data_IF_671913203599
#
_entry.id   IF_671913203599
#
_cell.length_a   1.000
_cell.length_b   1.000
_cell.length_c   1.000
_cell.angle_alpha   90.00
_cell.angle_beta   90.00
_cell.angle_gamma   90.00
#
_symmetry.space_group_name_H-M   'P 1'
#
loop_
_entity.id
_entity.type
_entity.pdbx_description
1 polymer ?
#
# COMPACT_ATOMS: atom_id res chain seq x y z
N UNK A 1 6.50 17.58 13.99
CA UNK A 1 6.30 16.25 14.42
C UNK A 1 5.88 15.37 13.20
N UNK A 2 6.15 14.59 12.61
CA UNK A 2 5.18 13.57 11.94
C UNK A 2 4.52 12.48 12.73
N UNK A 3 2.98 13.09 12.63
CA UNK A 3 2.10 12.10 13.65
C UNK A 3 1.79 10.88 13.47
N UNK A 4 2.28 10.15 12.58
CA UNK A 4 2.12 8.74 12.55
C UNK A 4 2.75 8.54 10.88
N UNK A 5 2.59 7.01 10.38
CA UNK A 5 3.06 6.20 9.40
C UNK A 5 1.74 6.57 8.39
N UNK A 6 1.88 6.99 7.14
CA UNK A 6 0.52 6.33 5.99
C UNK A 6 1.57 5.00 5.61
N UNK A 7 0.63 3.73 5.85
CA UNK A 7 1.46 2.83 5.19
C UNK A 7 0.29 2.26 4.55
N UNK A 8 0.86 1.95 3.39
CA UNK A 8 0.00 1.37 1.83
C UNK A 8 -0.07 -0.17 2.21
N UNK A 9 -0.84 -0.64 1.49
CA UNK A 9 -0.76 -2.13 0.90
C UNK A 9 -0.63 -2.01 -0.39
N UNK A 10 0.30 -2.87 -1.05
CA UNK A 10 0.28 -2.93 -2.26
C UNK A 10 0.49 -4.70 -2.80
N UNK A 11 -0.66 -4.89 -3.57
CA UNK A 11 -1.38 -6.04 -4.32
C UNK A 11 -1.10 -6.16 -5.58
N UNK A 12 -0.70 -7.89 -5.95
CA UNK A 12 -0.59 -7.75 -7.36
C UNK A 12 0.95 -6.90 -8.15
N UNK A 13 1.84 -7.30 -7.17
CA UNK A 13 3.09 -6.87 -7.10
C UNK A 13 3.72 -8.22 -8.28
N UNK A 14 4.71 -7.84 -8.84
CA UNK A 14 5.76 -8.81 -9.37
C UNK A 14 5.85 -10.09 -8.77
N UNK A 15 6.05 -11.33 -8.67
CA UNK A 15 6.57 -11.87 -7.88
C UNK A 15 8.10 -11.90 -7.93
N UNK A 16 8.98 -11.08 -8.68
CA UNK A 16 10.18 -10.65 -9.17
C UNK A 16 10.51 -9.65 -8.13
N UNK A 17 9.38 -8.80 -7.79
CA UNK A 17 9.48 -7.69 -7.78
C UNK A 17 10.75 -7.68 -6.08
N UNK A 18 11.82 -6.66 -6.07
CA UNK A 18 12.40 -6.57 -5.18
C UNK A 18 11.85 -5.29 -4.20
N UNK A 19 12.21 -5.15 -2.84
CA UNK A 19 12.03 -3.83 -2.53
C UNK A 19 12.71 -2.58 -2.84
N UNK A 20 13.97 -2.94 -3.36
CA UNK A 20 14.19 -1.72 -4.46
C UNK A 20 13.25 -1.01 -5.40
N UNK A 21 13.04 -2.13 -6.49
CA UNK A 21 11.87 -1.87 -7.33
C UNK A 21 10.79 -1.65 -6.56
N UNK A 22 10.08 -1.79 -5.96
CA UNK A 22 9.44 -1.26 -5.20
C UNK A 22 9.33 0.39 -4.43
N UNK A 23 10.47 0.40 -4.15
CA UNK A 23 10.86 1.93 -3.24
C UNK A 23 11.24 2.37 -4.78
N UNK A 24 12.07 2.53 -5.63
CA UNK A 24 12.05 3.04 -6.71
C UNK A 24 10.76 3.99 -7.62
N UNK A 25 9.79 2.63 -7.31
CA UNK A 25 8.10 3.25 -7.99
C UNK A 25 7.77 4.12 -7.70
N UNK A 26 7.54 3.78 -6.02
CA UNK A 26 6.84 4.65 -4.72
C UNK A 26 7.48 5.87 -4.96
N UNK A 27 8.67 6.03 -4.45
CA UNK A 27 9.88 7.12 -4.09
C UNK A 27 8.94 8.77 -5.16
N UNK A 28 8.83 8.10 -6.47
CA UNK A 28 8.18 9.51 -7.35
C UNK A 28 6.66 9.94 -6.81
N UNK A 29 6.16 9.68 -5.46
CA UNK A 29 4.89 10.05 -5.16
C UNK A 29 5.32 10.48 -3.94
N UNK A 30 6.27 10.65 -3.23
CA UNK A 30 6.48 10.79 -1.94
C UNK A 30 7.88 10.48 -1.61
N UNK A 31 8.12 10.97 -0.04
CA UNK A 31 9.47 10.00 0.43
C UNK A 31 9.21 9.02 1.02
N UNK A 32 9.69 7.56 0.41
CA UNK A 32 9.55 6.52 1.32
C UNK A 32 10.09 6.28 2.49
N UNK A 33 9.76 5.73 3.27
CA UNK A 33 10.16 5.33 4.97
C UNK A 33 10.42 4.36 4.89
N UNK A 34 9.46 3.33 4.20
CA UNK A 34 9.70 2.03 4.44
C UNK A 34 9.16 1.10 3.49
N UNK A 35 10.00 -0.03 2.73
CA UNK A 35 8.93 -1.48 1.90
C UNK A 35 9.42 -2.37 2.56
N UNK A 36 8.24 -3.05 2.88
CA UNK A 36 8.43 -4.89 3.42
C UNK A 36 7.74 -5.44 1.57
N UNK A 37 8.55 -6.09 1.53
CA UNK A 37 7.50 -7.23 0.34
C UNK A 37 7.26 -8.55 1.02
N UNK A 38 6.30 -8.86 1.33
CA UNK A 38 5.83 -10.43 1.93
C UNK A 38 6.04 -11.21 0.95
N UNK A 39 6.80 -11.82 1.69
CA UNK A 39 7.13 -13.32 1.74
C UNK A 39 6.57 -14.50 2.32
N UNK A 40 6.71 -15.94 1.86
CA UNK A 40 6.41 -16.59 2.85
C UNK A 40 7.61 -17.32 3.65
N UNK A 41 6.93 -17.83 4.69
CA UNK A 41 7.83 -17.80 5.54
C UNK A 41 9.24 -19.32 5.50
N UNK A 42 8.42 -20.01 4.67
CA UNK A 42 9.05 -21.22 5.06
C UNK A 42 10.11 -21.28 3.19
N UNK A 43 9.58 -20.46 2.45
CA UNK A 43 9.76 -21.17 0.74
C UNK A 43 10.93 -19.25 0.51
N UNK A 44 10.32 -18.39 1.29
CA UNK A 44 10.92 -17.08 0.85
C UNK A 44 10.80 -16.82 -0.23
N UNK A 45 9.59 -17.50 -0.93
CA UNK A 45 8.52 -16.97 -2.47
C UNK A 45 7.86 -15.31 -1.80
N UNK A 46 8.52 -14.47 -3.14
CA UNK A 46 6.92 -13.49 -2.31
C UNK A 46 5.26 -13.91 -2.72
N UNK A 47 4.82 -12.84 -2.39
CA UNK A 47 3.40 -13.29 -2.10
C UNK A 47 2.87 -12.33 -3.10
N UNK A 48 3.70 -11.82 -3.89
CA UNK A 48 3.31 -10.40 -4.78
C UNK A 48 2.74 -9.49 -4.10
N UNK A 49 2.58 -9.04 -3.10
CA UNK A 49 2.20 -8.00 -2.32
C UNK A 49 3.36 -7.68 -1.44
N UNK A 50 3.49 -6.19 -1.29
CA UNK A 50 4.53 -5.25 -0.04
C UNK A 50 3.38 -4.22 0.96
N UNK A 51 4.12 -3.55 2.13
CA UNK A 51 4.12 -2.55 2.23
C UNK A 51 4.65 -1.58 1.99
N UNK A 52 4.38 -0.67 1.88
CA UNK A 52 5.32 0.88 1.62
C UNK A 52 4.72 2.01 2.59
N UNK A 53 5.78 2.98 2.80
CA UNK A 53 5.41 3.63 4.36
C UNK A 53 5.82 5.11 4.31
N UNK A 54 4.89 6.14 3.90
CA UNK A 54 5.17 7.37 3.82
C UNK A 54 5.20 8.57 5.07
N UNK A 55 5.49 9.41 5.33
CA UNK A 55 5.70 10.48 6.15
C UNK A 55 4.09 11.36 6.13
N UNK A 56 3.61 10.98 5.41
CA UNK A 56 2.14 11.91 5.37
C UNK A 56 1.34 10.74 4.59
N UNK A 57 -0.28 11.03 4.84
CA UNK A 57 -1.42 10.93 3.94
C UNK A 57 -1.33 11.56 2.55
N UNK A 58 -1.02 12.81 2.49
CA UNK A 58 -0.98 13.32 1.02
C UNK A 58 -0.03 12.68 -0.01
N UNK A 59 0.96 12.15 0.16
CA UNK A 59 2.14 11.40 -0.64
C UNK A 59 1.38 9.89 -0.83
N UNK A 60 1.03 9.12 0.29
CA UNK A 60 0.31 7.67 0.13
C UNK A 60 -1.05 8.17 -1.00
N UNK A 61 -1.81 8.90 -0.58
CA UNK A 61 -2.78 9.39 -1.44
C UNK A 61 -2.78 9.70 -2.81
N UNK A 62 -1.00 10.68 -2.92
CA UNK A 62 -0.44 10.67 -4.24
C UNK A 62 -0.38 9.42 -4.90
N UNK A 63 0.09 8.15 -4.59
CA UNK A 63 0.94 6.79 -4.75
C UNK A 63 -0.39 6.18 -5.31
N UNK A 64 -1.68 5.87 -4.23
CA UNK A 64 -2.95 5.19 -4.58
C UNK A 64 -3.65 5.90 -5.74
N UNK A 65 -3.98 7.73 -6.00
CA UNK A 65 -4.40 8.02 -7.00
C UNK A 65 -3.25 7.65 -8.49
N UNK A 66 -2.00 7.79 -8.31
CA UNK A 66 -1.19 7.30 -9.51
C UNK A 66 -1.04 5.87 -9.74
N UNK A 67 -1.18 5.10 -9.04
CA UNK A 67 -0.80 3.20 -9.45
C UNK A 67 -1.57 2.41 -9.20
N UNK A 68 -2.89 2.50 -8.66
CA UNK A 68 -4.13 1.86 -7.84
C UNK A 68 -4.81 1.84 -9.46
N UNK A 69 -4.59 0.46 -9.89
CA UNK A 69 -5.43 -0.02 -11.75
C UNK A 69 -4.71 0.71 -12.52
N UNK A 70 -3.56 1.30 -12.56
CA UNK A 70 -3.38 1.69 -13.53
C UNK A 70 -1.87 1.53 -14.27
N UNK A 71 -0.97 0.80 -13.09
CA UNK A 71 0.21 0.07 -13.67
C UNK A 71 0.38 -1.45 -13.03
N UNK A 72 1.01 -2.23 -14.00
CA UNK A 72 0.85 -4.00 -13.55
C UNK A 72 2.13 -4.36 -13.42
N UNK A 73 3.87 -3.52 -13.38
CA UNK A 73 4.40 -4.58 -12.80
C UNK A 73 5.18 -5.40 -14.22
N UNK A 74 4.37 -5.50 -15.21
CA UNK A 74 4.69 -6.44 -16.74
C UNK A 74 3.97 -7.73 -16.20
N UNK A 75 2.81 -7.75 -15.38
CA UNK A 75 1.85 -8.68 -14.63
C UNK A 75 0.21 -8.70 -15.55
N UNK A 76 -0.51 -9.68 -15.93
CA UNK A 76 -1.49 -9.40 -16.16
C UNK A 76 -2.61 -8.82 -15.63
N UNK A 77 -2.48 -7.98 -14.58
CA UNK A 77 -3.20 -7.14 -13.66
C UNK A 77 -2.54 -6.15 -12.80
N UNK A 78 -3.44 -4.92 -13.30
CA UNK A 78 -2.90 -4.04 -12.21
C UNK A 78 -2.41 -4.26 -10.68
N UNK A 79 -1.37 -3.06 -10.23
CA UNK A 79 -1.59 -3.00 -8.91
C UNK A 79 -2.45 -2.67 -8.28
N UNK A 80 -2.85 -2.86 -7.07
CA UNK A 80 -4.08 -3.04 -6.29
C UNK A 80 -3.73 -2.19 -4.98
N UNK A 81 -3.18 -0.44 -4.52
CA UNK A 81 -2.88 0.22 -4.01
C UNK A 81 -3.70 0.86 -3.01
N UNK A 82 -3.85 0.74 -2.00
CA UNK A 82 -4.67 0.99 -0.55
C UNK A 82 -3.66 0.88 0.60
N UNK A 83 -4.58 1.57 1.65
CA UNK A 83 -3.86 1.97 2.93
C UNK A 83 -4.30 0.38 3.61
N UNK A 84 -3.35 0.51 4.17
CA UNK A 84 -3.10 -1.07 5.16
C UNK A 84 -4.21 -0.60 6.06
N UNK A 85 -4.72 -2.06 6.91
CA UNK A 85 -5.32 -1.98 8.58
C UNK A 85 -4.46 -1.33 9.56
N UNK A 86 -3.29 -1.55 9.50
CA UNK A 86 -2.16 -1.17 10.82
C UNK A 86 -1.83 0.58 10.43
N UNK A 87 -1.88 1.15 9.39
CA UNK A 87 -1.99 2.41 8.90
C UNK A 87 -1.99 3.19 10.17
N UNK A 88 -1.18 4.14 10.78
CA UNK A 88 -1.26 5.01 12.12
C UNK A 88 -2.18 6.20 11.69
N UNK A 89 -1.74 6.90 10.41
CA UNK A 89 -3.05 7.75 9.76
C UNK A 89 -3.53 7.34 8.29
N UNK A 90 -4.50 7.81 8.22
CA UNK A 90 -5.74 7.40 7.16
C UNK A 90 -6.09 9.06 6.69
N UNK A 91 -6.60 9.81 5.33
CA UNK A 91 -7.14 10.29 4.91
C UNK A 91 -8.69 9.82 4.94
N UNK A 92 -9.44 10.82 5.08
CA UNK A 92 -11.00 10.54 4.67
C UNK A 92 -10.90 9.53 3.40
N UNK A 93 -10.92 10.19 1.77
CA UNK A 93 -10.68 9.75 1.00
C UNK A 93 -9.67 8.22 0.52
N UNK A 94 -8.51 8.01 1.27
CA UNK A 94 -7.77 6.79 1.24
C UNK A 94 -9.17 6.02 1.96
N UNK A 95 -9.30 6.04 3.23
CA UNK A 95 -10.55 5.15 4.04
C UNK A 95 -11.12 4.63 2.99
N UNK A 96 -12.16 5.51 2.70
CA UNK A 96 -13.50 5.30 1.43
C UNK A 96 -12.91 4.32 0.37
N UNK A 97 -11.56 4.93 -0.52
CA UNK A 97 -10.68 4.02 -1.15
C UNK A 97 -10.92 2.78 -0.78
N UNK A 98 -10.19 2.42 0.14
CA UNK A 98 -10.04 1.41 0.92
C UNK A 98 -10.94 0.08 0.93
N UNK A 99 -11.98 0.67 1.74
CA UNK A 99 -13.53 0.02 2.23
C UNK A 99 -14.06 -0.47 1.27
N UNK A 100 -13.82 0.15 -0.10
CA UNK A 100 -14.53 0.27 -1.53
C UNK A 100 -13.63 -1.41 -2.15
N UNK A 101 -12.10 -0.92 -1.81
CA UNK A 101 -11.56 -1.99 -2.76
C UNK A 101 -11.77 -3.50 -1.53
N UNK A 102 -12.00 -3.32 -0.57
CA UNK A 102 -12.03 -4.83 0.75
C UNK A 102 -12.94 -4.96 0.29
N UNK A 103 -14.18 -4.22 0.01
CA UNK A 103 -15.76 -5.02 -0.81
C UNK A 103 -15.80 -5.74 -1.61
N UNK A 104 -15.02 -5.20 -2.86
CA UNK A 104 -14.80 -5.94 -4.32
C UNK A 104 -13.83 -7.06 -4.38
N UNK A 105 -12.74 -6.94 -3.35
CA UNK A 105 -11.77 -8.24 -2.98
C UNK A 105 -11.24 -8.32 -1.56
N UNK A 106 -12.02 -8.94 -0.68
CA UNK A 106 -11.73 -9.38 0.25
C UNK A 106 -9.78 -9.81 0.63
N UNK A 107 -8.90 -9.62 0.11
CA UNK A 107 -7.63 -10.32 -0.24
C UNK A 107 -6.89 -8.99 0.03
N UNK A 108 -7.75 -7.91 -0.17
CA UNK A 108 -7.13 -6.24 0.04
C UNK A 108 -7.82 -5.99 1.75
N UNK A 109 -6.63 -5.30 2.47
CA UNK A 109 -7.04 -5.41 3.84
C UNK A 109 -7.93 -4.43 4.03
N UNK A 110 -8.89 -4.15 4.93
CA UNK A 110 -9.84 -3.04 5.39
C UNK A 110 -8.92 -1.83 6.04
N UNK A 111 -9.18 -0.94 5.71
CA UNK A 111 -8.66 0.19 6.38
C UNK A 111 -8.71 0.02 8.18
N UNK A 112 -7.65 0.94 8.66
CA UNK A 112 -7.99 0.74 10.24
C UNK A 112 -9.23 0.91 10.98
N UNK A 113 -9.78 0.83 11.76
CA UNK A 113 -11.21 1.49 12.53
C UNK A 113 -10.87 2.64 13.01
N UNK A 114 -12.14 3.68 12.64
CA UNK A 114 -11.91 4.98 12.86
C UNK A 114 -11.36 4.93 14.41
N UNK A 115 -10.03 5.12 15.16
CA UNK A 115 -10.28 6.07 16.25
C UNK A 115 -10.79 6.93 16.81
N UNK A 116 -11.48 6.59 17.66
CA UNK A 116 -12.51 7.64 18.57
C UNK A 116 -11.65 8.62 19.14
N UNK A 117 -11.77 9.34 19.17
CA UNK A 117 -11.13 10.77 20.01
C UNK A 117 -11.66 9.75 21.36
N UNK A 118 -10.60 9.53 22.10
CA UNK A 118 -10.84 9.56 23.55
C UNK A 118 -10.94 10.48 24.29
#
# INVERSE_FOLDING_TARGET
MVLGQARLFVGQLNFDATEEDVCALFDFYGKVLHVNVLRDRTTNRSKGSAFVEYGSTEEADCAIMALHNRYNMEREKPLQVSYCGKSEVISEYGREHALRLHRENSANPAPPERTVPQ
#
